data_IF_342573850152
#
_entry.id   IF_342573850152
#
_cell.length_a   1.000
_cell.length_b   1.000
_cell.length_c   1.000
_cell.angle_alpha   90.00
_cell.angle_beta   90.00
_cell.angle_gamma   90.00
#
_symmetry.space_group_name_H-M   'P 1'
#
loop_
_entity.id
_entity.type
_entity.pdbx_description
1 polymer ?
#
# COMPACT_ATOMS: atom_id res chain seq x y z
N UNK A 1 -14.02 26.50 -3.20
CA UNK A 1 -12.82 25.79 -4.18
C UNK A 1 -12.18 25.06 -3.15
N UNK A 2 -11.87 23.77 -3.10
CA UNK A 2 -11.19 22.43 -2.39
C UNK A 2 -9.83 22.38 -2.71
N UNK A 3 -9.20 23.27 -1.98
CA UNK A 3 -7.93 22.65 -2.62
C UNK A 3 -6.62 21.74 -2.05
N UNK A 4 -7.66 21.27 -0.89
CA UNK A 4 -6.94 20.34 0.09
C UNK A 4 -7.41 18.52 -0.47
N UNK A 5 -7.84 18.98 -1.38
CA UNK A 5 -8.31 17.24 -1.83
C UNK A 5 -7.61 16.48 -2.14
N UNK A 6 -7.12 15.77 -1.80
CA UNK A 6 -6.15 14.58 -1.86
C UNK A 6 -6.80 13.09 -2.37
N UNK A 7 -5.44 12.85 -3.66
CA UNK A 7 -5.92 11.43 -3.93
C UNK A 7 -5.47 10.41 -3.61
N UNK A 8 -5.88 9.25 -3.69
CA UNK A 8 -5.79 8.28 -2.71
C UNK A 8 -6.29 7.04 -4.07
N UNK A 9 -4.47 5.65 -4.09
CA UNK A 9 -4.19 5.02 -5.14
C UNK A 9 -4.16 4.16 -4.32
N UNK A 10 -5.35 2.87 -4.76
CA UNK A 10 -5.00 1.77 -4.00
C UNK A 10 -4.54 0.68 -4.74
N UNK A 11 -3.82 -0.13 -4.39
CA UNK A 11 -3.38 -1.35 -5.07
C UNK A 11 -3.57 -2.44 -3.78
N UNK A 12 -3.57 -3.84 -4.55
CA UNK A 12 -3.36 -4.92 -3.83
C UNK A 12 -2.05 -5.61 -4.23
N UNK A 13 -1.14 -5.87 -3.66
CA UNK A 13 0.01 -6.82 -3.37
C UNK A 13 -0.22 -8.32 -2.48
N UNK A 14 0.63 -9.29 -3.43
CA UNK A 14 0.92 -10.15 -2.58
C UNK A 14 1.95 -10.90 -2.03
N UNK A 15 2.91 -9.74 -1.76
CA UNK A 15 4.26 -10.05 -1.21
C UNK A 15 4.12 -8.75 -0.62
N UNK A 16 3.84 -8.61 0.89
CA UNK A 16 4.11 -7.26 1.38
C UNK A 16 5.55 -6.85 1.72
N UNK A 17 6.67 -7.61 1.83
CA UNK A 17 8.01 -7.23 1.88
C UNK A 17 8.16 -6.58 0.97
N UNK A 18 8.08 -7.15 -0.33
CA UNK A 18 8.77 -6.48 -1.70
C UNK A 18 8.28 -5.16 -2.17
N UNK A 19 6.85 -5.01 -1.67
CA UNK A 19 6.14 -3.75 -2.09
C UNK A 19 6.62 -2.97 -0.82
N UNK A 20 7.06 -3.17 -0.12
CA UNK A 20 7.50 -2.13 0.99
C UNK A 20 8.59 -1.78 0.68
N UNK A 21 9.20 -2.91 0.26
CA UNK A 21 10.99 -2.08 0.02
C UNK A 21 10.85 -1.30 -1.09
N UNK A 22 9.97 -1.58 -2.17
CA UNK A 22 9.71 -0.91 -3.68
C UNK A 22 9.84 0.15 -2.94
N UNK A 23 8.46 0.64 -2.90
CA UNK A 23 8.07 1.62 -2.76
C UNK A 23 8.66 2.71 -1.82
N UNK A 24 9.09 2.32 -0.36
CA UNK A 24 9.88 3.25 0.41
C UNK A 24 11.17 3.28 0.42
N UNK A 25 11.81 1.56 0.10
CA UNK A 25 13.30 1.71 0.03
C UNK A 25 13.89 2.41 -1.72
N UNK A 26 13.02 1.93 -2.42
CA UNK A 26 13.75 2.22 -3.85
C UNK A 26 12.95 3.47 -4.67
N UNK A 27 11.54 3.79 -4.21
CA UNK A 27 11.34 4.83 -4.86
C UNK A 27 10.88 6.11 -4.10
N UNK A 28 11.52 6.10 -2.15
CA UNK A 28 11.48 6.67 -1.26
C UNK A 28 10.35 7.81 -0.80
N UNK A 29 9.36 6.85 -0.83
CA UNK A 29 8.06 7.30 -0.43
C UNK A 29 7.98 6.60 1.12
N UNK A 30 7.00 8.24 1.89
CA UNK A 30 7.26 8.14 3.11
C UNK A 30 5.75 7.17 3.72
N UNK A 31 6.13 6.78 4.68
CA UNK A 31 4.95 5.92 5.39
C UNK A 31 4.42 7.16 6.28
N UNK A 32 3.08 6.82 5.80
CA UNK A 32 1.91 7.75 7.09
C UNK A 32 1.51 5.73 7.76
N UNK A 33 1.57 5.50 7.59
CA UNK A 33 0.60 4.53 8.66
C UNK A 33 1.18 2.96 8.01
N UNK A 34 1.17 2.09 8.89
CA UNK A 34 1.42 1.31 8.68
C UNK A 34 0.56 -0.20 9.50
N UNK A 35 -0.30 -1.04 9.04
CA UNK A 35 -1.44 -1.52 9.97
C UNK A 35 -1.19 -2.99 9.92
N UNK A 36 -1.77 -3.61 11.03
CA UNK A 36 -1.38 -5.43 10.58
C UNK A 36 -3.68 -5.95 10.82
N UNK A 37 -3.44 -6.35 10.29
CA UNK A 37 -5.29 -7.28 10.73
C UNK A 37 -4.77 -8.68 10.74
N UNK A 38 -4.51 -9.05 12.40
CA UNK A 38 -4.67 -10.22 12.99
C UNK A 38 -5.44 -11.06 12.61
N UNK A 39 -6.82 -10.71 12.13
CA UNK A 39 -8.13 -11.62 12.13
C UNK A 39 -7.94 -11.75 10.64
N UNK A 40 -7.58 -10.77 10.15
CA UNK A 40 -7.55 -11.53 8.30
C UNK A 40 -6.24 -11.61 7.68
N UNK A 41 -5.25 -11.93 8.99
CA UNK A 41 -3.75 -11.87 8.13
C UNK A 41 -3.37 -10.58 7.16
N UNK A 42 -3.52 -9.87 7.28
CA UNK A 42 -3.12 -8.86 5.85
C UNK A 42 -2.71 -7.34 6.28
N UNK A 43 -2.28 -6.93 5.69
CA UNK A 43 -1.41 -5.73 5.78
C UNK A 43 -1.76 -4.38 5.03
N UNK A 44 -1.65 -3.34 5.83
CA UNK A 44 -2.33 -1.92 5.06
C UNK A 44 -1.37 -1.13 5.21
N UNK A 45 -0.35 -0.64 4.14
CA UNK A 45 0.75 0.37 4.56
C UNK A 45 -0.35 1.53 3.63
N UNK A 46 0.05 2.85 3.95
CA UNK A 46 -0.19 4.01 3.58
C UNK A 46 0.49 4.95 3.56
N UNK A 47 1.16 5.46 2.31
CA UNK A 47 2.40 6.07 1.97
C UNK A 47 2.59 7.41 1.30
N UNK A 48 2.75 8.57 1.45
CA UNK A 48 2.75 9.45 0.93
C UNK A 48 3.88 9.67 -0.55
N UNK A 49 3.11 9.74 -1.41
CA UNK A 49 3.65 9.74 -3.17
C UNK A 49 4.29 11.75 -3.19
N UNK A 50 3.34 12.13 -2.76
CA UNK A 50 3.44 13.66 -3.03
C UNK A 50 2.41 14.13 -2.48
N UNK A 51 2.39 15.72 -2.27
CA UNK A 51 1.76 16.50 -1.37
C UNK A 51 -0.02 16.54 -1.63
N UNK A 52 -0.26 15.37 -2.98
CA UNK A 52 -1.77 15.88 -3.31
C UNK A 52 -1.96 14.03 -3.20
N UNK A 53 -1.02 13.39 -3.24
CA UNK A 53 -1.70 12.01 -3.45
C UNK A 53 -0.56 10.95 -2.52
N UNK A 54 -1.85 10.04 -1.92
CA UNK A 54 -1.23 8.61 -1.13
C UNK A 54 -1.70 7.67 -1.83
N UNK A 55 -0.56 6.74 -1.51
CA UNK A 55 -0.97 5.51 -1.97
C UNK A 55 -1.04 4.11 -0.67
N UNK A 56 -2.56 3.47 -1.18
CA UNK A 56 -3.00 2.74 -0.57
C UNK A 56 -2.59 0.98 -0.66
N UNK A 57 -1.81 0.52 0.08
CA UNK A 57 -0.87 -0.93 -0.30
C UNK A 57 -1.64 -2.10 0.65
N UNK A 58 -2.33 -3.05 0.06
CA UNK A 58 -3.08 -3.97 0.80
C UNK A 58 -2.63 -4.97 0.72
N UNK A 59 -1.63 -5.73 1.63
CA UNK A 59 -0.85 -6.99 1.21
C UNK A 59 -1.85 -8.40 1.64
N UNK A 60 -2.69 -8.93 1.03
CA UNK A 60 -3.52 -10.07 1.27
C UNK A 60 -3.23 -11.61 1.74
N UNK A 61 -2.71 -12.16 2.70
CA UNK A 61 -2.39 -13.17 2.86
C UNK A 61 -3.35 -14.33 2.16
N UNK A 62 -3.01 -14.65 0.95
CA UNK A 62 -4.02 -15.28 -0.04
C UNK A 62 -3.43 -16.35 -0.91
N UNK A 63 -4.01 -17.63 0.05
CA UNK A 63 -3.07 -18.97 -0.38
C UNK A 63 -3.89 -19.52 -1.41
N UNK A 64 -4.95 -18.87 -2.54
CA UNK A 64 -5.58 -19.28 -3.88
C UNK A 64 -4.63 -18.75 -4.75
N UNK A 65 -4.79 -17.48 -4.22
CA UNK A 65 -3.43 -17.24 -5.76
C UNK A 65 -4.20 -16.58 -6.99
N UNK A 66 -5.26 -16.65 -7.10
CA UNK A 66 -5.82 -16.53 -8.16
C UNK A 66 -6.43 -15.00 -8.39
N UNK A 67 -6.15 -13.94 -9.02
CA UNK A 67 -6.42 -11.93 -9.08
C UNK A 67 -5.68 -11.26 -8.57
N UNK A 68 -4.80 -12.40 -7.82
CA UNK A 68 -3.41 -11.20 -7.67
C UNK A 68 -2.55 -10.65 -8.55
N UNK A 69 -2.18 -9.39 -8.17
CA UNK A 69 -1.13 -8.69 -8.97
C UNK A 69 0.45 -8.60 -8.23
N UNK A 70 0.55 -8.52 -9.28
CA UNK A 70 2.75 -9.19 -8.81
C UNK A 70 3.10 -7.80 -9.41
N UNK A 71 4.23 -7.72 -8.90
CA UNK A 71 5.98 -6.67 -9.05
C UNK A 71 6.49 -7.50 -8.99
#
# INVERSE_FOLDING_TARGET
MNLSKIHHIAIIVSDYEAAKDFYVNKLGFSIIRENYSPERKDWKLDLRVNEHTELEIFAVFNTVGSGTIKF
#
